data_IF_697510472517
#
_entry.id   IF_697510472517
#
_cell.length_a   1.000
_cell.length_b   1.000
_cell.length_c   1.000
_cell.angle_alpha   90.00
_cell.angle_beta   90.00
_cell.angle_gamma   90.00
#
_symmetry.space_group_name_H-M   'P 1'
#
loop_
_entity.id
_entity.type
_entity.pdbx_description
1 polymer ?
#
# COMPACT_ATOMS: atom_id res chain seq x y z
N UNK A 1 13.52 -3.88 5.85
CA UNK A 1 14.08 -2.48 5.43
C UNK A 1 13.97 -2.85 3.62
N UNK A 2 13.14 -2.13 3.32
CA UNK A 2 13.48 -1.73 1.96
C UNK A 2 14.43 -0.83 1.39
N UNK A 3 15.73 -1.29 0.90
CA UNK A 3 16.94 -0.47 0.47
C UNK A 3 16.09 -0.10 -1.19
N UNK A 4 15.55 -0.29 -1.53
CA UNK A 4 14.88 0.37 -3.31
C UNK A 4 14.37 0.77 -3.18
N UNK A 5 14.85 2.08 -4.44
CA UNK A 5 14.07 3.27 -4.93
C UNK A 5 12.66 2.44 -5.11
N UNK A 6 11.70 3.48 -4.75
CA UNK A 6 10.13 3.20 -4.83
C UNK A 6 9.90 4.04 -6.61
N UNK A 7 9.10 3.78 -6.79
CA UNK A 7 8.75 4.78 -8.29
C UNK A 7 7.09 4.36 -8.14
N UNK A 8 6.33 5.43 -8.49
CA UNK A 8 5.31 5.30 -9.03
C UNK A 8 4.48 5.08 -10.18
N UNK A 9 3.42 4.19 -9.80
CA UNK A 9 2.71 4.05 -11.66
C UNK A 9 2.32 5.70 -11.55
N UNK A 10 1.66 5.59 -12.95
CA UNK A 10 0.99 7.05 -13.53
C UNK A 10 -0.41 6.90 -12.94
N UNK A 11 -1.14 5.80 -12.79
CA UNK A 11 -2.33 5.30 -11.97
C UNK A 11 -2.18 5.45 -10.94
N UNK A 12 -1.42 5.66 -10.19
CA UNK A 12 -0.75 6.37 -8.40
C UNK A 12 -0.88 7.34 -8.57
N UNK A 13 -0.16 8.00 -9.14
CA UNK A 13 0.08 9.44 -9.45
C UNK A 13 -1.03 10.34 -9.43
N UNK A 14 -1.74 9.46 -10.89
CA UNK A 14 -3.07 10.61 -11.21
C UNK A 14 -4.32 10.31 -9.60
N UNK A 15 -3.97 9.61 -8.89
CA UNK A 15 -4.73 9.42 -7.66
C UNK A 15 -4.37 9.74 -6.46
N UNK A 16 -3.24 9.74 -6.44
CA UNK A 16 -2.99 11.46 -5.45
C UNK A 16 -3.29 12.56 -5.56
N UNK A 17 -2.88 13.15 -6.75
CA UNK A 17 -3.83 14.66 -7.37
C UNK A 17 -5.31 14.48 -6.53
N UNK A 18 -5.79 13.40 -7.80
CA UNK A 18 -7.23 13.51 -7.21
C UNK A 18 -7.78 13.75 -5.69
N UNK A 19 -7.27 12.81 -4.91
CA UNK A 19 -7.72 12.42 -3.69
C UNK A 19 -6.89 13.41 -2.56
N UNK A 20 -5.99 14.29 -3.31
CA UNK A 20 -5.37 14.99 -2.44
C UNK A 20 -4.30 14.52 -1.29
N UNK A 21 -4.00 13.50 -1.89
CA UNK A 21 -3.09 12.26 -0.93
C UNK A 21 -1.52 12.81 -1.09
N UNK A 22 -0.58 13.32 0.12
CA UNK A 22 0.84 13.70 -0.03
C UNK A 22 1.72 12.67 -1.13
N UNK A 23 2.60 13.06 -1.36
CA UNK A 23 3.31 12.59 -2.41
C UNK A 23 4.29 11.56 -1.78
N UNK A 24 4.72 11.85 -0.62
CA UNK A 24 5.21 11.07 0.24
C UNK A 24 4.76 9.96 0.63
N UNK A 25 3.14 10.06 0.59
CA UNK A 25 2.48 8.71 2.07
C UNK A 25 2.67 7.56 1.54
N UNK A 26 2.77 7.37 -0.22
CA UNK A 26 2.80 6.00 -0.49
C UNK A 26 3.68 5.20 0.03
N UNK A 27 5.10 6.13 -0.32
CA UNK A 27 6.71 5.46 0.30
C UNK A 27 6.61 5.02 1.69
N UNK A 28 5.66 6.38 2.42
CA UNK A 28 6.33 6.23 3.96
C UNK A 28 5.29 4.99 4.46
N UNK A 29 3.90 4.53 3.67
CA UNK A 29 3.20 3.36 4.12
C UNK A 29 4.09 2.11 3.67
N UNK A 30 5.09 1.89 2.69
CA UNK A 30 5.92 0.95 2.12
C UNK A 30 6.83 0.56 3.74
N UNK A 31 7.18 1.63 3.48
CA UNK A 31 8.43 1.57 4.48
C UNK A 31 8.35 1.62 5.96
N UNK A 32 7.18 2.14 6.49
CA UNK A 32 6.76 1.47 8.04
C UNK A 32 5.61 1.01 8.78
N UNK A 33 5.38 0.17 7.55
CA UNK A 33 4.30 -1.09 6.97
C UNK A 33 3.81 -1.47 8.60
N UNK A 34 2.85 -1.21 9.22
CA UNK A 34 2.81 -2.11 10.52
C UNK A 34 2.05 -3.62 10.03
N UNK A 35 1.76 -4.23 8.98
CA UNK A 35 1.19 -4.97 8.37
C UNK A 35 2.00 -5.37 7.00
N UNK A 36 2.17 -6.51 6.64
CA UNK A 36 2.16 -6.24 5.42
C UNK A 36 1.92 -7.62 4.87
N UNK A 37 1.52 -8.24 3.08
CA UNK A 37 0.87 -9.59 2.86
C UNK A 37 1.47 -9.45 1.20
N UNK A 38 1.56 -10.80 1.08
CA UNK A 38 1.18 -11.07 -0.41
C UNK A 38 0.10 -11.22 -1.40
N UNK A 39 -0.25 -10.80 -2.08
CA UNK A 39 -1.75 -11.66 -2.81
C UNK A 39 -1.94 -12.60 -3.40
N UNK A 40 -1.79 -13.78 -3.60
CA UNK A 40 -1.37 -15.11 -3.86
C UNK A 40 -2.15 -14.64 -5.15
N UNK A 41 -3.76 -14.07 -5.79
CA UNK A 41 -4.06 -14.03 -6.88
C UNK A 41 -3.25 -13.04 -7.83
N UNK A 42 -2.46 -12.51 -7.47
CA UNK A 42 -2.03 -11.24 -8.49
C UNK A 42 -0.28 -11.23 -8.03
N UNK A 43 0.18 -11.53 -7.04
CA UNK A 43 1.29 -11.35 -7.10
C UNK A 43 1.57 -10.28 -6.40
N UNK A 44 0.91 -9.36 -6.17
CA UNK A 44 1.31 -7.94 -5.35
C UNK A 44 1.40 -7.76 -4.05
N UNK A 45 2.43 -7.05 -3.70
CA UNK A 45 2.41 -6.86 -2.30
C UNK A 45 1.86 -5.81 -1.99
N UNK A 46 1.04 -5.94 -0.61
CA UNK A 46 -0.13 -5.14 0.06
C UNK A 46 0.97 -4.79 1.61
N UNK A 47 0.82 -3.33 1.35
CA UNK A 47 1.66 -2.53 2.75
C UNK A 47 0.34 -2.30 3.50
N UNK A 48 -0.15 -2.01 5.05
CA UNK A 48 -1.04 -1.27 5.61
C UNK A 48 -0.16 -0.57 6.86
N UNK A 49 -0.90 0.24 6.86
CA UNK A 49 -0.18 1.42 8.22
C UNK A 49 -1.64 2.23 8.23
N UNK A 50 -1.34 2.83 10.00
CA UNK A 50 -2.48 3.50 10.54
C UNK A 50 -1.62 4.53 9.96
N UNK A 51 -2.02 6.04 8.82
CA UNK A 51 -1.62 7.39 9.30
C UNK A 51 -2.69 8.01 9.35
N UNK A 52 -2.28 9.62 9.13
CA UNK A 52 -2.89 10.94 8.98
C UNK A 52 -3.54 10.42 7.44
N UNK A 53 -4.99 11.16 7.20
CA UNK A 53 -5.34 11.50 6.25
C UNK A 53 -7.28 12.12 6.74
N UNK A 54 -7.17 12.87 5.99
CA UNK A 54 -8.53 13.67 6.03
C UNK A 54 -8.70 14.60 7.77
N UNK A 55 -7.89 14.53 8.60
CA UNK A 55 -7.64 14.63 9.61
C UNK A 55 -8.14 13.56 10.91
N UNK A 56 -8.45 12.21 10.32
CA UNK A 56 -8.59 11.19 11.16
C UNK A 56 -7.37 10.13 10.47
N UNK A 57 -7.27 9.15 11.51
CA UNK A 57 -5.49 8.25 11.31
C UNK A 57 -6.67 6.60 10.39
N UNK A 58 -6.65 7.03 9.35
CA UNK A 58 -7.12 5.41 9.13
C UNK A 58 -6.04 4.61 8.70
N UNK A 59 -6.98 2.82 8.62
CA UNK A 59 -5.61 2.37 8.08
C UNK A 59 -5.83 2.76 7.12
N UNK A 60 -4.38 2.62 5.60
CA UNK A 60 -4.34 2.55 4.62
C UNK A 60 -3.85 1.94 3.90
N UNK A 61 -3.79 1.43 2.88
CA UNK A 61 -3.25 0.60 2.32
C UNK A 61 -2.26 0.66 0.70
N UNK A 62 -1.04 0.60 0.78
CA UNK A 62 -0.20 0.32 -0.59
C UNK A 62 -0.51 -0.66 -1.43
N UNK A 63 -0.74 -1.37 -2.33
CA UNK A 63 -0.25 -2.52 -3.15
C UNK A 63 0.62 -2.25 -4.31
N UNK A 64 1.80 -2.75 -4.12
CA UNK A 64 3.28 -2.30 -5.10
C UNK A 64 3.42 -3.86 -5.43
N UNK A 65 4.46 -3.33 -6.02
CA UNK A 65 5.17 -4.64 -6.96
C UNK A 65 6.81 -4.09 -7.09
N UNK A 66 7.66 -5.83 -6.22
CA UNK A 66 8.96 -5.54 -5.84
C UNK A 66 9.51 -5.81 -7.28
N UNK A 67 10.52 -5.43 -8.01
CA UNK A 67 11.44 -5.82 -8.60
C UNK A 67 13.27 -6.21 -8.01
N UNK A 68 13.90 -6.70 -8.90
CA UNK A 68 14.99 -6.91 -8.57
C UNK A 68 15.87 -5.58 -8.14
N UNK A 69 15.35 -4.17 -9.01
CA UNK A 69 16.18 -3.33 -9.19
C UNK A 69 15.20 -1.99 -8.55
N UNK A 70 13.72 -2.34 -8.31
CA UNK A 70 12.55 -1.41 -7.71
C UNK A 70 11.90 -1.81 -7.12
N UNK A 71 10.74 -0.95 -6.16
CA UNK A 71 9.91 -1.03 -5.92
C UNK A 71 8.70 0.02 -6.21
N UNK A 72 7.62 -0.65 -7.32
CA UNK A 72 6.34 -0.24 -7.90
C UNK A 72 4.91 0.23 -7.18
N UNK A 73 5.03 1.64 -6.50
CA UNK A 73 3.30 1.66 -5.76
C UNK A 73 2.38 1.33 -6.95
N UNK A 74 1.54 0.88 -6.90
CA UNK A 74 0.62 0.79 -7.82
C UNK A 74 -0.89 1.45 -7.95
N UNK A 75 -1.20 1.22 -6.41
CA UNK A 75 -2.29 1.48 -6.04
C UNK A 75 -2.48 2.33 -4.18
N UNK A 76 -3.19 3.02 -4.00
CA UNK A 76 -3.35 3.52 -2.22
C UNK A 76 -4.83 3.70 -2.25
N UNK A 77 -5.17 3.14 -0.94
CA UNK A 77 -6.66 3.64 -0.56
C UNK A 77 -7.04 3.15 1.08
N UNK A 78 -7.84 3.72 1.38
CA UNK A 78 -7.99 3.76 2.68
C UNK A 78 -8.51 2.22 3.39
N UNK A 79 -8.74 1.82 4.19
CA UNK A 79 -8.69 0.37 4.31
C UNK A 79 -9.52 -0.09 5.65
N UNK A 80 -10.69 -0.67 5.91
CA UNK A 80 -10.59 -0.93 7.81
C UNK A 80 -10.26 -1.86 7.72
N UNK A 81 -10.18 -2.26 9.70
CA UNK A 81 -9.57 -3.58 9.43
C UNK A 81 -10.13 -4.86 9.53
N UNK A 82 -11.50 -4.67 9.11
CA UNK A 82 -11.88 -5.67 8.94
C UNK A 82 -12.01 -6.65 7.48
N UNK A 83 -11.43 -5.82 6.94
CA UNK A 83 -11.46 -5.63 5.19
C UNK A 83 -9.81 -6.56 5.42
N UNK A 84 -8.72 -5.87 6.20
CA UNK A 84 -7.49 -7.06 5.85
C UNK A 84 -7.62 -8.19 6.56
N UNK A 85 -8.58 -8.56 7.83
CA UNK A 85 -8.89 -9.65 7.74
C UNK A 85 -9.97 -10.76 6.80
N UNK A 86 -10.91 -9.67 6.22
CA UNK A 86 -11.44 -10.59 4.98
C UNK A 86 -10.23 -11.61 4.09
N UNK A 87 -9.24 -10.52 3.23
CA UNK A 87 -8.41 -11.20 2.44
C UNK A 87 -7.43 -12.20 3.15
N UNK A 88 -6.80 -11.96 4.09
CA UNK A 88 -6.19 -13.11 4.67
C UNK A 88 -7.08 -14.12 5.09
N UNK A 89 -8.35 -14.05 5.25
CA UNK A 89 -9.31 -15.57 5.71
C UNK A 89 -9.43 -16.06 4.35
N UNK A 90 -9.59 -14.85 3.30
CA UNK A 90 -9.71 -15.99 1.53
C UNK A 90 -8.54 -16.10 1.31
N UNK A 91 -7.70 -16.74 1.67
CA UNK A 91 -6.08 -16.59 1.44
C UNK A 91 -5.80 -15.92 0.04
N UNK A 92 -6.38 -14.76 -0.12
CA UNK A 92 -5.60 -14.13 -0.66
C UNK A 92 -4.15 -13.16 -0.76
N UNK A 93 -4.23 -13.40 0.94
CA UNK A 93 -2.45 -12.58 1.40
C UNK A 93 -2.46 -13.19 2.51
N UNK A 94 -1.02 -13.35 2.09
CA UNK A 94 0.43 -14.06 3.17
C UNK A 94 0.90 -13.15 3.73
N UNK A 95 0.74 -13.18 5.14
CA UNK A 95 0.89 -12.46 6.58
C UNK A 95 2.74 -12.41 6.75
#
# INVERSE_FOLDING_TARGET
MIGKPVRYSDHLEERLVIRHIGRDLPERIIREAERGFTDTATGYHIAVATVGYRGADPLMMVVFEETESEIVAVSIHPLHERDVERKISNGRGIA
#
